data_IF_426837277480
#
_entry.id   IF_426837277480
#
_cell.length_a   1.000
_cell.length_b   1.000
_cell.length_c   1.000
_cell.angle_alpha   90.00
_cell.angle_beta   90.00
_cell.angle_gamma   90.00
#
_symmetry.space_group_name_H-M   'P 1'
#
loop_
_entity.id
_entity.type
_entity.pdbx_description
1 polymer ?
#
# COMPACT_ATOMS: atom_id res chain seq x y z
N UNK A 1 -62.74 -51.69 -10.88
CA UNK A 1 -61.68 -51.61 -9.95
C UNK A 1 -60.62 -52.22 -11.35
N UNK A 2 -59.53 -51.16 -11.42
CA UNK A 2 -57.64 -51.60 -11.49
C UNK A 2 -57.51 -50.18 -10.90
N UNK A 3 -56.61 -50.22 -9.86
CA UNK A 3 -56.17 -49.05 -9.57
C UNK A 3 -55.21 -47.98 -10.15
N UNK A 4 -55.14 -46.70 -10.66
CA UNK A 4 -53.95 -45.99 -11.45
C UNK A 4 -53.51 -45.73 -10.29
N UNK A 5 -52.16 -46.11 -9.71
CA UNK A 5 -51.08 -45.74 -8.89
C UNK A 5 -50.24 -44.39 -9.91
N UNK A 6 -50.39 -43.40 -9.10
CA UNK A 6 -49.70 -42.22 -9.61
C UNK A 6 -48.67 -42.64 -9.24
N UNK A 7 -47.40 -42.54 -9.31
CA UNK A 7 -45.79 -42.56 -9.10
C UNK A 7 -45.56 -41.24 -9.25
N UNK A 8 -45.38 -40.38 -8.39
CA UNK A 8 -45.21 -39.16 -8.39
C UNK A 8 -43.17 -38.87 -8.17
N UNK A 9 -42.97 -38.66 -8.96
CA UNK A 9 -41.29 -38.27 -9.45
C UNK A 9 -40.91 -37.29 -8.06
N UNK A 10 -40.34 -38.09 -7.06
CA UNK A 10 -39.34 -37.16 -6.36
C UNK A 10 -38.34 -35.97 -7.27
N UNK A 11 -38.21 -34.94 -7.55
CA UNK A 11 -37.10 -34.28 -8.16
C UNK A 11 -36.23 -34.13 -7.02
N UNK A 12 -35.42 -34.35 -6.77
CA UNK A 12 -34.56 -34.10 -5.68
C UNK A 12 -32.96 -32.62 -6.78
N UNK A 13 -33.61 -31.78 -5.94
CA UNK A 13 -32.64 -30.76 -6.24
C UNK A 13 -31.67 -30.34 -5.55
N UNK A 14 -30.40 -31.17 -6.14
CA UNK A 14 -29.44 -31.16 -5.51
C UNK A 14 -29.26 -29.49 -6.00
N UNK A 15 -29.11 -28.29 -4.82
CA UNK A 15 -28.62 -27.17 -4.54
C UNK A 15 -27.11 -27.31 -5.07
N UNK A 16 -26.89 -26.97 -5.77
CA UNK A 16 -25.14 -26.79 -5.93
C UNK A 16 -24.82 -25.40 -5.70
N UNK A 17 -24.57 -25.24 -4.16
CA UNK A 17 -24.35 -24.22 -3.40
C UNK A 17 -22.28 -23.71 -4.48
N UNK A 18 -23.01 -22.66 -5.40
CA UNK A 18 -21.99 -21.95 -6.08
C UNK A 18 -21.13 -21.12 -4.97
N UNK A 19 -19.81 -22.05 -4.39
CA UNK A 19 -18.96 -21.39 -3.52
C UNK A 19 -18.37 -20.33 -3.96
N UNK A 20 -18.55 -18.61 -4.18
CA UNK A 20 -18.04 -17.63 -4.47
C UNK A 20 -17.56 -18.05 -3.43
N UNK A 21 -15.84 -17.72 -3.81
CA UNK A 21 -14.16 -17.30 -3.49
C UNK A 21 -14.70 -15.89 -3.35
N UNK A 22 -14.34 -16.37 -1.12
CA UNK A 22 -14.03 -14.85 -1.02
C UNK A 22 -12.64 -13.85 -1.93
N UNK A 23 -12.96 -12.65 -2.04
CA UNK A 23 -11.81 -11.98 -2.49
C UNK A 23 -10.32 -11.90 -1.74
N UNK A 24 -9.17 -12.47 -2.08
CA UNK A 24 -8.21 -12.56 -1.09
C UNK A 24 -6.88 -11.69 -1.55
N UNK A 25 -6.26 -11.04 -0.72
CA UNK A 25 -4.84 -10.49 -1.16
C UNK A 25 -4.30 -10.86 -2.19
N UNK A 26 -3.75 -10.08 -2.87
CA UNK A 26 -2.36 -10.74 -3.79
C UNK A 26 -1.26 -11.59 -3.17
N UNK A 27 -1.02 -11.36 -1.87
CA UNK A 27 -0.01 -12.14 -1.10
C UNK A 27 -1.32 -13.25 -0.20
N UNK A 28 -0.77 -14.42 -1.07
CA UNK A 28 -1.64 -15.94 -0.54
C UNK A 28 -1.70 -16.14 0.92
N UNK A 29 -0.11 -15.80 1.75
CA UNK A 29 0.25 -15.67 3.30
C UNK A 29 -0.76 -14.20 4.06
N UNK A 30 -1.11 -13.84 3.29
CA UNK A 30 -1.54 -12.43 4.25
C UNK A 30 -2.22 -12.87 5.35
N UNK A 31 -1.67 -11.70 6.24
CA UNK A 31 -1.83 -11.81 8.13
C UNK A 31 -3.99 -12.24 8.16
N UNK A 32 -3.99 -12.93 8.81
CA UNK A 32 -5.70 -12.69 9.07
C UNK A 32 -6.44 -11.15 8.86
N UNK A 33 -5.39 -10.36 9.98
CA UNK A 33 -5.77 -8.57 9.90
C UNK A 33 -5.62 -7.90 8.91
N UNK A 34 -4.76 -8.26 7.49
CA UNK A 34 -4.53 -8.22 5.96
C UNK A 34 -5.70 -8.47 5.20
N UNK A 35 -6.14 -9.73 5.48
CA UNK A 35 -7.06 -10.73 4.70
C UNK A 35 -8.45 -9.62 4.98
N UNK A 36 -8.78 -9.45 6.37
CA UNK A 36 -10.12 -8.79 6.79
C UNK A 36 -10.14 -7.42 6.64
N UNK A 37 -8.85 -6.78 6.64
CA UNK A 37 -8.42 -5.21 6.13
C UNK A 37 -9.11 -5.46 4.16
N UNK A 38 -8.77 -6.32 3.04
CA UNK A 38 -9.18 -6.28 1.65
C UNK A 38 -10.61 -6.31 1.73
N UNK A 39 -11.19 -7.08 2.63
CA UNK A 39 -12.58 -7.84 2.58
C UNK A 39 -13.55 -6.37 2.89
N UNK A 40 -12.95 -5.81 4.30
CA UNK A 40 -13.98 -4.84 4.51
C UNK A 40 -14.15 -3.48 3.87
N UNK A 41 -12.53 -3.33 3.00
CA UNK A 41 -12.57 -2.25 2.26
C UNK A 41 -13.11 -2.44 0.54
N UNK A 42 -13.20 -3.73 0.72
CA UNK A 42 -14.53 -4.16 -0.78
C UNK A 42 -15.83 -4.15 -0.27
N UNK A 43 -16.14 -4.91 0.65
CA UNK A 43 -17.36 -4.74 1.85
C UNK A 43 -17.78 -3.13 1.56
N UNK A 44 -16.94 -2.27 2.22
CA UNK A 44 -17.66 -0.72 2.17
C UNK A 44 -17.71 -0.04 0.97
N UNK A 45 -17.36 -0.43 0.39
CA UNK A 45 -17.12 0.38 -1.58
C UNK A 45 -18.42 0.57 -1.60
N UNK A 46 -19.29 -0.54 -1.14
CA UNK A 46 -21.06 -0.85 -1.89
C UNK A 46 -21.66 0.43 -0.65
N UNK A 47 -21.04 1.24 0.74
CA UNK A 47 -21.84 1.53 1.22
C UNK A 47 -21.45 3.18 1.12
N UNK A 48 -20.44 3.73 0.88
CA UNK A 48 -19.88 4.61 1.09
C UNK A 48 -18.63 4.60 0.57
N UNK A 49 -17.70 6.23 0.92
CA UNK A 49 -16.96 6.18 0.33
C UNK A 49 -15.39 6.50 1.66
N UNK A 50 -14.64 6.20 1.98
CA UNK A 50 -13.81 6.50 3.38
C UNK A 50 -12.90 8.13 3.15
N UNK A 51 -12.81 8.98 3.85
CA UNK A 51 -12.15 9.90 3.46
C UNK A 51 -11.14 9.93 4.08
N UNK A 52 -9.98 10.08 3.77
CA UNK A 52 -8.50 10.08 3.94
C UNK A 52 -7.72 11.49 3.94
N UNK A 53 -6.83 11.32 5.15
CA UNK A 53 -5.94 12.97 5.30
C UNK A 53 -4.36 12.35 5.03
N UNK A 54 -3.42 13.02 4.76
CA UNK A 54 -2.18 12.44 4.60
C UNK A 54 -1.78 13.24 6.18
N UNK A 55 -0.73 12.41 7.04
CA UNK A 55 -0.13 13.20 8.39
C UNK A 55 -1.16 13.83 9.11
N UNK A 56 -2.30 13.28 9.35
CA UNK A 56 -3.46 13.96 10.11
C UNK A 56 -3.38 14.21 11.50
N UNK A 57 -2.68 13.58 12.23
CA UNK A 57 -2.43 13.42 13.70
C UNK A 57 -0.76 13.69 13.54
N UNK A 58 0.07 14.52 12.84
CA UNK A 58 1.06 14.81 13.03
C UNK A 58 1.64 16.18 13.33
N UNK A 59 0.59 16.87 12.43
CA UNK A 59 0.34 18.43 12.23
C UNK A 59 -0.83 19.06 11.70
N UNK A 60 -1.18 20.48 11.54
CA UNK A 60 -2.04 21.12 11.06
C UNK A 60 -1.73 22.56 10.72
N UNK A 61 -2.50 23.26 10.71
CA UNK A 61 -2.33 24.69 10.43
C UNK A 61 -2.30 25.40 11.62
N UNK A 62 -0.83 25.75 12.06
CA UNK A 62 -0.67 26.50 13.52
C UNK A 62 -0.44 25.33 14.26
N UNK A 63 0.27 24.45 14.21
CA UNK A 63 0.20 23.17 15.37
C UNK A 63 0.98 22.29 14.84
N UNK A 64 2.22 21.61 15.61
CA UNK A 64 2.49 20.20 15.53
C UNK A 64 2.65 19.44 16.80
N UNK A 65 2.49 18.45 16.32
CA UNK A 65 2.77 17.03 17.54
C UNK A 65 1.76 17.40 18.74
N UNK A 66 0.21 17.71 18.64
CA UNK A 66 -0.27 18.19 19.94
C UNK A 66 -1.40 16.58 19.80
N UNK A 67 -1.07 16.19 20.81
CA UNK A 67 -1.74 15.13 21.25
C UNK A 67 -2.80 14.61 20.70
N UNK A 68 -3.42 13.58 19.79
CA UNK A 68 -4.85 13.53 19.37
C UNK A 68 -5.51 14.46 18.81
N UNK A 69 -4.71 15.66 18.08
CA UNK A 69 -5.62 16.72 17.52
C UNK A 69 -5.07 16.56 16.14
N UNK A 70 -6.27 16.70 15.15
CA UNK A 70 -6.04 16.86 13.69
C UNK A 70 -7.17 17.81 13.03
N UNK A 71 -6.53 18.49 12.12
CA UNK A 71 -7.45 19.64 11.36
C UNK A 71 -8.86 18.93 10.82
N UNK A 72 -8.95 18.13 10.61
CA UNK A 72 -10.14 17.35 9.94
C UNK A 72 -11.04 17.05 10.99
N UNK A 73 -10.40 16.65 12.30
CA UNK A 73 -11.35 16.52 13.70
C UNK A 73 -12.05 17.84 14.38
N UNK A 74 -11.28 19.29 14.22
CA UNK A 74 -11.17 20.50 14.60
C UNK A 74 -12.45 21.10 14.28
N UNK A 75 -12.30 20.57 12.84
CA UNK A 75 -13.47 21.38 11.70
C UNK A 75 -14.96 20.59 11.60
N UNK A 76 -14.75 18.85 11.68
CA UNK A 76 -16.13 18.29 11.61
C UNK A 76 -16.50 17.62 12.71
N UNK A 77 -15.44 17.44 13.81
CA UNK A 77 -15.64 16.84 15.22
C UNK A 77 -15.30 15.15 14.84
N UNK A 78 -14.71 14.60 13.88
CA UNK A 78 -14.12 13.22 13.88
C UNK A 78 -13.10 13.16 13.07
N UNK A 79 -12.02 12.18 13.27
CA UNK A 79 -11.17 11.84 12.64
C UNK A 79 -11.40 11.60 10.95
N UNK A 80 -10.32 11.36 9.80
CA UNK A 80 -10.41 10.90 8.83
C UNK A 80 -10.15 9.06 9.05
N UNK A 81 -11.09 8.46 7.85
CA UNK A 81 -11.07 7.07 8.02
C UNK A 81 -9.59 6.48 7.27
N UNK A 82 -9.42 7.13 6.54
CA UNK A 82 -7.91 6.62 6.42
C UNK A 82 -6.71 7.74 6.77
N UNK A 83 -5.86 7.06 7.06
CA UNK A 83 -4.77 7.90 7.66
C UNK A 83 -3.50 8.02 6.29
N UNK A 84 -3.31 8.70 5.50
CA UNK A 84 -1.80 8.81 4.65
C UNK A 84 -0.58 9.09 5.84
N UNK A 85 0.88 8.66 5.45
CA UNK A 85 1.79 8.73 5.85
C UNK A 85 2.86 8.73 5.08
N UNK A 86 4.18 9.53 5.15
CA UNK A 86 4.72 9.75 3.64
C UNK A 86 6.64 8.87 4.63
N UNK A 87 7.26 8.05 4.11
CA UNK A 87 8.43 7.46 4.65
C UNK A 87 10.10 7.61 3.82
N UNK A 88 9.68 9.02 2.89
CA UNK A 88 11.20 8.96 2.19
C UNK A 88 12.08 9.85 3.11
N UNK A 89 13.16 9.81 3.10
CA UNK A 89 14.11 10.20 4.19
C UNK A 89 14.34 8.62 4.70
N UNK A 90 13.19 7.35 5.10
CA UNK A 90 13.67 6.62 6.20
C UNK A 90 14.73 5.52 5.17
N UNK A 91 14.97 5.31 4.62
CA UNK A 91 15.80 5.19 3.39
C UNK A 91 17.64 5.30 4.07
N UNK A 92 17.29 6.32 4.47
CA UNK A 92 18.63 7.35 4.66
C UNK A 92 19.08 6.65 5.77
N UNK A 93 18.63 6.15 6.76
CA UNK A 93 18.37 5.81 8.00
C UNK A 93 18.44 7.19 8.85
N UNK A 94 17.82 8.37 8.70
CA UNK A 94 17.43 9.70 8.54
C UNK A 94 16.74 8.99 10.09
N UNK A 95 16.05 9.99 10.95
CA UNK A 95 15.13 9.89 12.46
C UNK A 95 13.80 10.54 12.07
N UNK A 96 13.88 11.59 10.61
CA UNK A 96 12.66 12.54 10.16
C UNK A 96 12.61 11.85 8.34
N UNK A 97 11.14 12.00 8.57
CA UNK A 97 10.54 12.00 7.21
C UNK A 97 11.28 13.37 5.93
N UNK A 98 11.55 13.40 4.77
CA UNK A 98 11.09 14.47 3.97
C UNK A 98 10.34 15.75 4.75
N UNK A 99 9.56 15.63 5.16
CA UNK A 99 8.31 16.45 6.04
C UNK A 99 8.71 16.82 7.14
N UNK A 100 9.38 16.53 7.53
CA UNK A 100 10.08 16.53 9.23
C UNK A 100 9.74 16.02 10.03
N UNK A 101 8.79 14.59 9.91
CA UNK A 101 8.14 13.81 10.91
C UNK A 101 9.02 12.92 10.91
N UNK A 102 8.96 12.90 12.50
CA UNK A 102 10.19 11.99 13.15
C UNK A 102 9.10 10.08 13.17
N UNK A 103 9.99 9.44 12.63
CA UNK A 103 9.36 7.87 11.93
C UNK A 103 8.77 7.46 13.41
N UNK A 104 9.46 7.52 14.57
CA UNK A 104 8.91 7.08 15.67
C UNK A 104 7.38 7.44 16.22
N UNK A 105 7.13 8.40 15.98
CA UNK A 105 6.19 9.58 15.76
C UNK A 105 4.81 8.67 15.11
N UNK A 106 5.38 8.24 13.96
CA UNK A 106 4.63 8.05 12.72
C UNK A 106 4.25 6.31 12.95
N UNK A 107 5.09 5.69 13.74
CA UNK A 107 4.59 4.28 13.88
C UNK A 107 3.98 4.28 14.91
N UNK A 108 3.59 5.22 15.94
CA UNK A 108 3.00 5.40 17.12
C UNK A 108 1.87 5.52 16.94
N UNK A 109 1.72 6.17 15.74
CA UNK A 109 0.14 7.35 15.24
C UNK A 109 -0.06 6.09 14.37
N UNK A 110 0.41 5.11 13.31
CA UNK A 110 -0.12 4.20 12.86
C UNK A 110 -0.87 2.90 13.89
N UNK A 111 -0.21 2.99 15.16
CA UNK A 111 -0.07 2.13 16.61
C UNK A 111 -1.90 2.47 16.64
N UNK A 112 -1.85 4.01 16.58
CA UNK A 112 -2.77 4.82 17.28
C UNK A 112 -4.45 4.14 16.32
N UNK A 113 -4.06 4.48 15.04
CA UNK A 113 -5.09 4.77 13.88
C UNK A 113 -5.53 3.43 14.24
N UNK A 114 -4.66 2.14 14.20
CA UNK A 114 -5.32 0.44 13.86
C UNK A 114 -6.17 0.27 15.17
N UNK A 115 -5.67 1.12 16.62
CA UNK A 115 -6.45 0.61 17.90
C UNK A 115 -7.81 1.47 17.66
N UNK A 116 -8.19 2.30 16.92
CA UNK A 116 -8.98 2.86 16.71
C UNK A 116 -10.41 2.63 15.54
N UNK A 117 -9.40 1.54 14.98
CA UNK A 117 -10.42 1.59 13.71
C UNK A 117 -10.02 1.79 12.44
N UNK A 118 -9.12 3.10 12.68
CA UNK A 118 -8.81 3.28 11.21
C UNK A 118 -7.77 2.67 10.02
N UNK A 119 -8.02 2.73 8.57
CA UNK A 119 -7.18 2.65 8.17
C UNK A 119 -5.87 3.23 7.77
N UNK A 120 -4.73 2.33 7.64
CA UNK A 120 -3.14 3.33 7.32
C UNK A 120 -3.21 3.09 5.85
N UNK A 121 -2.74 4.24 5.26
CA UNK A 121 -1.69 3.99 4.04
C UNK A 121 -0.30 4.81 4.21
N UNK A 122 0.77 4.56 3.06
CA UNK A 122 2.11 4.58 3.31
C UNK A 122 2.66 5.36 2.22
N UNK A 123 2.94 6.04 1.42
CA UNK A 123 3.24 6.61 0.87
C UNK A 123 5.36 6.52 0.79
N UNK A 124 5.76 6.95 -0.23
CA UNK A 124 7.30 6.57 -0.13
C UNK A 124 7.92 7.84 -1.47
N UNK A 125 8.28 8.72 -1.04
CA UNK A 125 9.39 9.50 -2.17
C UNK A 125 10.46 8.99 -1.38
N UNK A 126 10.93 8.10 -1.54
CA UNK A 126 12.64 8.38 -1.52
C UNK A 126 13.69 8.36 -2.46
N UNK A 127 14.45 8.87 -1.84
CA UNK A 127 15.95 9.39 -3.13
C UNK A 127 16.35 8.90 -4.35
N UNK A 128 17.09 9.23 -4.88
CA UNK A 128 17.40 8.82 -6.25
C UNK A 128 18.92 8.23 -6.19
N UNK A 129 18.86 6.50 -6.07
CA UNK A 129 19.61 5.77 -5.54
C UNK A 129 20.94 5.89 -6.75
N UNK A 130 20.51 6.70 -7.65
CA UNK A 130 21.98 6.76 -8.39
C UNK A 130 22.78 7.81 -8.14
N UNK A 131 22.38 8.79 -8.02
CA UNK A 131 22.51 10.07 -8.07
C UNK A 131 22.89 10.77 -6.63
N UNK A 132 22.20 10.36 -5.65
CA UNK A 132 22.21 10.80 -4.36
C UNK A 132 21.50 11.67 -4.14
N UNK A 133 20.26 11.89 -5.55
CA UNK A 133 19.30 13.32 -5.36
C UNK A 133 18.28 12.85 -5.29
N UNK A 134 17.24 14.22 -4.94
CA UNK A 134 15.19 13.55 -4.34
C UNK A 134 14.44 12.78 -5.16
N UNK A 135 13.56 12.23 -4.75
CA UNK A 135 12.95 11.81 -5.62
C UNK A 135 12.47 12.63 -7.17
N UNK A 136 12.32 13.64 -6.91
CA UNK A 136 12.02 14.87 -8.18
C UNK A 136 13.85 14.98 -8.84
N UNK A 137 14.61 14.39 -8.25
CA UNK A 137 15.72 14.42 -9.39
C UNK A 137 15.53 13.53 -10.27
N UNK A 138 14.84 14.20 -11.60
CA UNK A 138 15.26 13.50 -13.00
C UNK A 138 16.19 13.42 -14.17
N UNK A 139 17.68 13.86 -13.29
CA UNK A 139 18.54 13.88 -14.28
C UNK A 139 19.25 12.74 -15.18
N UNK A 140 18.56 11.51 -14.68
CA UNK A 140 19.39 10.64 -15.10
C UNK A 140 18.04 9.13 -15.74
N UNK A 141 18.10 9.01 -16.78
CA UNK A 141 17.24 7.74 -17.23
C UNK A 141 17.51 6.39 -16.68
N UNK A 142 18.57 6.20 -16.05
CA UNK A 142 19.35 5.12 -15.79
C UNK A 142 18.76 4.80 -14.60
N UNK A 143 18.22 5.25 -13.27
CA UNK A 143 18.23 5.11 -12.15
C UNK A 143 17.17 3.85 -11.93
N UNK A 144 16.52 3.56 -12.74
CA UNK A 144 15.46 2.66 -12.63
C UNK A 144 16.56 0.64 -13.16
N UNK A 145 17.44 1.46 -14.53
CA UNK A 145 17.66 0.24 -14.55
C UNK A 145 18.82 -0.16 -13.65
N UNK A 146 19.25 1.05 -13.68
CA UNK A 146 20.70 0.37 -12.42
C UNK A 146 20.50 -0.16 -10.81
N UNK A 147 18.94 0.34 -10.58
CA UNK A 147 18.60 -0.42 -9.25
C UNK A 147 18.27 -1.92 -9.61
N UNK A 148 17.42 -2.44 -10.90
CA UNK A 148 17.10 -3.86 -10.85
C UNK A 148 18.22 -4.71 -10.76
N UNK A 149 17.78 -5.65 -11.01
CA UNK A 149 18.82 -7.23 -10.57
C UNK A 149 20.28 -6.95 -11.29
N UNK A 150 20.91 -6.85 -11.06
CA UNK A 150 22.10 -6.87 -12.15
C UNK A 150 22.36 -5.46 -12.47
N UNK A 151 22.12 -4.47 -12.35
CA UNK A 151 22.44 -2.95 -12.05
C UNK A 151 23.46 -2.83 -11.10
N UNK A 152 24.31 -1.43 -11.39
CA UNK A 152 25.21 -0.61 -10.36
C UNK A 152 24.99 -0.79 -9.09
N UNK A 153 23.64 -0.58 -8.96
CA UNK A 153 23.20 0.21 -7.73
C UNK A 153 22.11 -0.48 -7.10
N UNK A 154 22.01 -2.06 -7.49
CA UNK A 154 21.32 -2.83 -6.83
C UNK A 154 21.48 -3.54 -5.63
N UNK A 155 22.59 -3.83 -5.11
CA UNK A 155 23.13 -3.95 -3.49
C UNK A 155 22.48 -2.23 -3.28
N UNK A 156 23.02 -1.67 -3.33
CA UNK A 156 22.59 -0.15 -2.37
C UNK A 156 20.96 0.05 -2.36
N UNK A 157 20.01 -0.01 -3.45
CA UNK A 157 19.38 -0.49 -3.29
C UNK A 157 18.37 -1.30 -2.71
N UNK A 158 19.00 -2.59 -2.39
CA UNK A 158 18.21 -3.42 -1.24
C UNK A 158 18.67 -2.63 0.26
N UNK A 159 19.84 -1.88 0.31
CA UNK A 159 19.80 -1.25 1.97
C UNK A 159 18.45 -0.21 2.04
N UNK A 160 17.95 0.39 0.91
CA UNK A 160 16.79 1.12 1.31
C UNK A 160 15.59 0.50 1.05
N UNK A 161 15.60 -0.79 0.82
CA UNK A 161 14.46 -1.54 1.21
C UNK A 161 14.50 -2.50 2.42
N UNK A 162 15.72 -2.56 2.88
CA UNK A 162 15.75 -3.12 4.44
C UNK A 162 15.45 -2.32 5.11
N UNK A 163 15.52 -1.07 5.22
CA UNK A 163 15.35 -0.09 6.28
C UNK A 163 12.88 0.36 6.31
N UNK A 164 13.16 0.03 5.09
CA UNK A 164 11.84 0.04 4.93
C UNK A 164 10.92 -1.19 5.37
N UNK A 165 11.96 -2.62 5.27
CA UNK A 165 11.57 -3.80 5.41
C UNK A 165 11.39 -3.72 7.72
N UNK A 166 12.30 -3.06 7.74
CA UNK A 166 12.40 -2.58 9.45
C UNK A 166 11.39 -2.44 9.83
N UNK A 167 11.06 -1.04 9.13
CA UNK A 167 9.79 0.04 9.66
C UNK A 167 8.69 -0.73 9.45
N UNK A 168 8.60 -2.04 8.42
CA UNK A 168 6.89 -2.41 8.25
C UNK A 168 7.08 -3.18 9.48
N UNK A 169 8.27 -3.96 9.72
CA UNK A 169 8.60 -5.38 10.63
C UNK A 169 8.11 -4.66 11.94
N UNK A 170 8.72 -3.35 12.76
CA UNK A 170 8.12 -2.76 13.56
C UNK A 170 6.52 -2.25 13.75
N UNK A 171 5.69 -2.46 13.04
CA UNK A 171 4.27 -1.85 12.94
C UNK A 171 3.41 -3.35 13.34
N UNK A 172 3.49 -3.10 15.05
CA UNK A 172 2.55 -4.34 16.04
C UNK A 172 2.08 -3.64 16.88
N UNK A 173 1.20 -4.22 16.89
CA UNK A 173 -0.09 -3.99 18.19
C UNK A 173 1.03 -4.42 19.85
N UNK A 174 0.69 -4.05 21.18
CA UNK A 174 1.71 -4.17 22.17
C UNK A 174 1.77 -6.02 22.26
N UNK A 175 0.64 -6.57 21.92
CA UNK A 175 0.24 -7.64 22.27
C UNK A 175 1.01 -8.44 20.88
N UNK A 176 1.68 -8.17 19.55
CA UNK A 176 2.32 -8.52 18.79
C UNK A 176 2.09 -8.43 17.28
N UNK A 177 0.39 -8.61 17.74
CA UNK A 177 -0.11 -8.59 15.97
C UNK A 177 0.31 -7.48 15.27
N UNK A 178 0.63 -7.80 13.90
CA UNK A 178 1.25 -7.00 13.17
C UNK A 178 -0.03 -5.99 12.13
N UNK A 179 0.10 -4.84 12.23
CA UNK A 179 -0.77 -3.76 11.56
C UNK A 179 -0.50 -3.70 10.29
N UNK A 180 -1.86 -4.03 9.44
CA UNK A 180 -2.10 -4.12 8.40
C UNK A 180 -1.86 -2.76 7.90
N UNK A 181 -1.08 -2.22 6.96
CA UNK A 181 -1.31 -1.17 5.93
C UNK A 181 -1.52 -1.62 4.53
N UNK A 182 -1.65 -0.02 4.12
CA UNK A 182 -1.55 0.24 2.07
C UNK A 182 -0.62 0.45 2.06
N UNK A 183 0.50 -0.11 0.93
CA UNK A 183 1.58 0.31 0.30
C UNK A 183 1.14 0.82 -0.75
N UNK A 184 1.80 2.15 -1.14
CA UNK A 184 1.72 2.90 -2.37
C UNK A 184 2.86 3.16 -2.97
N UNK A 185 3.73 2.10 -3.40
CA UNK A 185 4.66 2.70 -3.94
C UNK A 185 5.19 3.81 -5.11
N UNK A 186 6.69 4.10 -5.52
CA UNK A 186 6.26 4.10 -6.77
C UNK A 186 4.99 5.13 -7.82
N UNK A 187 4.07 5.92 -7.02
CA UNK A 187 2.91 6.52 -7.34
C UNK A 187 2.91 7.07 -8.94
N UNK A 188 2.15 8.06 -9.16
CA UNK A 188 2.47 9.00 -10.38
C UNK A 188 3.09 9.12 -11.51
N UNK A 189 3.53 7.36 -11.47
CA UNK A 189 4.38 7.07 -12.84
C UNK A 189 4.05 7.04 -14.31
N UNK A 190 3.00 7.48 -14.65
CA UNK A 190 2.73 8.10 -16.06
C UNK A 190 3.21 9.25 -16.26
N UNK A 191 3.12 10.06 -15.01
CA UNK A 191 4.22 11.22 -14.76
C UNK A 191 5.87 11.42 -15.07
N UNK A 192 6.18 12.29 -15.55
CA UNK A 192 7.82 12.24 -15.03
C UNK A 192 8.41 13.23 -14.52
N UNK A 193 7.91 13.28 -13.00
CA UNK A 193 8.26 14.63 -12.43
C UNK A 193 9.45 13.39 -11.09
N UNK A 194 9.34 12.23 -10.76
CA UNK A 194 9.68 10.98 -10.42
C UNK A 194 10.72 10.65 -11.31
N UNK A 195 12.11 10.23 -10.46
CA UNK A 195 12.89 9.54 -11.20
C UNK A 195 12.37 7.99 -11.71
N UNK A 196 11.40 7.44 -11.19
CA UNK A 196 10.38 6.40 -12.02
C UNK A 196 9.44 6.11 -13.03
N UNK A 197 9.30 7.54 -13.45
CA UNK A 197 8.47 8.29 -13.89
C UNK A 197 8.75 7.27 -15.56
N UNK A 198 7.44 7.93 -16.38
CA UNK A 198 7.19 7.10 -17.94
C UNK A 198 8.17 7.36 -18.66
N UNK A 199 8.70 8.67 -18.85
CA UNK A 199 10.17 9.14 -19.49
C UNK A 199 11.44 8.81 -19.19
N UNK A 200 11.35 8.35 -18.10
CA UNK A 200 12.44 8.18 -17.09
C UNK A 200 13.14 6.39 -16.85
N UNK A 201 11.90 5.75 -17.34
CA UNK A 201 12.38 3.97 -17.38
C UNK A 201 11.62 3.73 -18.81
N UNK A 202 11.76 2.30 -18.76
CA UNK A 202 10.70 1.44 -20.12
C UNK A 202 9.58 0.66 -18.97
N UNK A 203 8.68 0.36 -19.95
CA UNK A 203 7.52 -0.26 -19.23
C UNK A 203 8.14 -1.61 -18.36
N UNK A 204 9.03 -2.44 -19.10
CA UNK A 204 9.31 -3.31 -18.65
C UNK A 204 10.30 -3.21 -17.37
N UNK A 205 11.05 -2.20 -17.20
CA UNK A 205 11.89 -1.45 -15.95
C UNK A 205 10.84 -1.34 -14.77
N UNK A 206 9.92 -0.21 -14.89
CA UNK A 206 8.56 0.28 -14.05
C UNK A 206 8.17 -1.03 -13.52
N UNK A 207 8.32 -1.91 -14.28
CA UNK A 207 7.48 -3.70 -13.77
C UNK A 207 8.08 -4.35 -13.07
N UNK A 208 9.32 -4.48 -13.64
CA UNK A 208 10.40 -5.39 -13.00
C UNK A 208 10.74 -4.59 -11.85
N UNK A 209 10.54 -3.13 -11.31
CA UNK A 209 11.12 -2.55 -10.50
C UNK A 209 10.31 -3.02 -9.20
N UNK A 210 8.96 -2.64 -9.56
CA UNK A 210 7.71 -2.84 -8.82
C UNK A 210 7.44 -4.49 -8.61
N UNK A 211 7.57 -5.58 -9.26
CA UNK A 211 7.69 -6.47 -8.54
C UNK A 211 8.56 -7.20 -8.04
N UNK A 212 9.89 -6.26 -8.72
CA UNK A 212 11.10 -7.58 -7.10
C UNK A 212 10.54 -6.31 -5.95
N UNK A 213 10.00 -5.05 -6.01
CA UNK A 213 9.80 -4.59 -4.49
C UNK A 213 9.10 -5.66 -3.62
N UNK A 214 7.89 -5.73 -4.37
CA UNK A 214 6.77 -6.92 -4.01
C UNK A 214 7.76 -8.22 -3.50
N UNK A 215 8.17 -9.03 -4.17
CA UNK A 215 8.96 -10.32 -4.03
C UNK A 215 9.92 -10.20 -3.30
N UNK A 216 10.56 -9.06 -2.85
CA UNK A 216 11.63 -8.47 -2.03
C UNK A 216 10.69 -9.01 -0.69
N UNK A 217 9.96 -8.05 -0.46
CA UNK A 217 9.27 -7.87 0.98
C UNK A 217 8.39 -9.17 1.26
N UNK A 218 7.81 -10.01 0.11
CA UNK A 218 7.29 -11.05 0.70
C UNK A 218 7.72 -12.17 0.89
N UNK A 219 9.07 -12.54 0.06
CA UNK A 219 9.63 -13.62 -0.29
C UNK A 219 10.87 -13.68 0.76
N UNK A 220 11.80 -12.64 0.09
CA UNK A 220 12.84 -12.36 1.07
C UNK A 220 12.76 -12.07 2.18
N UNK A 221 12.20 -11.13 2.71
CA UNK A 221 11.55 -10.47 4.01
C UNK A 221 10.74 -11.25 4.82
N UNK A 222 9.57 -11.62 4.28
CA UNK A 222 8.36 -12.45 5.02
C UNK A 222 7.49 -11.58 6.15
N UNK A 223 7.28 -10.21 5.06
CA UNK A 223 6.53 -9.50 5.48
C UNK A 223 4.66 -9.99 4.22
N UNK A 224 3.69 -9.91 5.86
CA UNK A 224 2.65 -10.56 4.86
C UNK A 224 1.35 -9.52 5.49
N UNK A 225 1.57 -8.50 5.69
CA UNK A 225 0.49 -7.57 6.57
C UNK A 225 0.68 -6.26 5.62
N UNK A 226 0.94 -6.30 4.14
CA UNK A 226 0.75 -5.19 3.86
C UNK A 226 -0.12 -5.40 2.26
N UNK A 227 -0.68 -4.86 1.61
CA UNK A 227 -1.70 -4.35 0.85
C UNK A 227 -1.26 -3.51 0.07
N UNK A 228 -0.55 -3.84 -1.32
CA UNK A 228 -0.10 -3.48 -2.33
C UNK A 228 -0.83 -1.85 -3.09
N UNK A 229 -0.59 -0.75 -3.04
CA UNK A 229 -1.53 -0.16 -4.26
C UNK A 229 -1.18 0.77 -5.14
N UNK A 230 -1.51 0.20 -6.32
CA UNK A 230 -1.19 1.05 -7.83
C UNK A 230 -2.32 1.84 -8.34
N UNK A 231 -1.07 3.12 -8.63
CA UNK A 231 -1.88 4.50 -8.55
C UNK A 231 -0.97 5.36 -9.78
N UNK A 232 -1.73 5.38 -10.77
CA UNK A 232 -1.43 6.28 -11.48
C UNK A 232 -1.80 8.13 -11.19
N UNK A 233 -1.47 8.74 -12.50
CA UNK A 233 -1.82 10.45 -12.02
C UNK A 233 -2.68 10.55 -13.09
N UNK A 234 -2.51 11.09 -13.89
CA UNK A 234 -3.15 11.31 -15.31
C UNK A 234 -3.79 10.20 -16.51
N UNK A 235 -4.77 9.54 -16.71
CA UNK A 235 -4.66 9.06 -17.80
C UNK A 235 -6.19 9.39 -18.48
N UNK A 236 -5.88 9.17 -19.80
CA UNK A 236 -7.16 8.93 -20.56
C UNK A 236 -7.83 7.65 -21.23
N UNK A 237 -7.70 6.48 -20.64
CA UNK A 237 -8.06 5.18 -21.23
C UNK A 237 -7.48 4.11 -20.33
N UNK A 238 -8.65 3.28 -20.21
CA UNK A 238 -7.83 1.59 -19.50
C UNK A 238 -6.61 1.19 -19.60
N UNK A 239 -6.27 1.52 -21.30
CA UNK A 239 -4.87 1.13 -21.38
C UNK A 239 -3.83 1.44 -20.96
N UNK A 240 -4.23 3.00 -20.89
CA UNK A 240 -3.04 4.03 -20.41
C UNK A 240 -2.82 3.68 -18.83
N UNK A 241 -4.14 3.68 -18.35
CA UNK A 241 -3.78 3.33 -16.92
C UNK A 241 -3.07 1.80 -16.83
N UNK A 242 -3.41 0.92 -17.61
CA UNK A 242 -2.53 -0.52 -17.07
C UNK A 242 -1.09 -0.56 -18.26
N UNK A 243 -0.79 0.58 -18.78
CA UNK A 243 0.24 0.68 -19.68
C UNK A 243 1.46 -0.35 -18.74
N UNK A 244 1.55 0.40 -17.47
CA UNK A 244 2.65 -0.43 -16.57
C UNK A 244 2.02 -0.62 -15.14
N UNK A 245 1.03 -1.56 -15.63
CA UNK A 245 0.29 -2.34 -14.42
C UNK A 245 1.16 -4.08 -14.19
N UNK A 246 1.46 -3.57 -12.99
CA UNK A 246 2.64 -4.99 -13.02
C UNK A 246 2.36 -6.49 -12.97
N UNK A 247 1.03 -6.48 -13.14
CA UNK A 247 0.24 -8.13 -13.55
C UNK A 247 -0.62 -8.80 -12.42
#
# INVERSE_FOLDING_TARGET
MKSLHHVIPVVLILSLAACTSQPVPSDPKATPETVNLYRNLLKLQEQGMMFGHEDALAYGIGWVYEEGRSDVKDVVGDYPAVYGWELGHLELGDAYSLDSVHFDHIQGWIKTVYERGGVNTISWHLRNPLTGGSSWDTSSKEVVKSILPGGEKHEFYKTYLDKMANFLNGLKTDNGTFIPVIFRPYHEHTGSWFWWGKNLCTVEEYTALWRFTVDYFQNEKGIHHVLYAYSTDRFTSTEEYLERYPG
#
